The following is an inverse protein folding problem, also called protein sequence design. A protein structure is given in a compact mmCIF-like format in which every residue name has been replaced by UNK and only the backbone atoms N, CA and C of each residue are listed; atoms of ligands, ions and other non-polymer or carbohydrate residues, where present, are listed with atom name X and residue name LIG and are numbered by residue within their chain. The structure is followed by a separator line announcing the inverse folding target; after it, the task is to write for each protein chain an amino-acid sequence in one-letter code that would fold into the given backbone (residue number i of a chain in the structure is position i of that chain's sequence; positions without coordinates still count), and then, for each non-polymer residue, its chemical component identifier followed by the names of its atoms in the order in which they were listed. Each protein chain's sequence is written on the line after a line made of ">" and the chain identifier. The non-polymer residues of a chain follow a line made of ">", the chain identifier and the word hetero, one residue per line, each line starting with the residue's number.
data_IF_735346197437
#
_entry.id   IF_735346197437
#
_cell.length_a   1.000
_cell.length_b   1.000
_cell.length_c   1.000
_cell.angle_alpha   90.00
_cell.angle_beta   90.00
_cell.angle_gamma   90.00
#
_symmetry.space_group_name_H-M   'P 1'
#
loop_
_entity.id
_entity.type
_entity.pdbx_description
1 polymer ?
#
# COMPACT_ATOMS: atom_id res chain seq x y z
N UNK A 1 25.18 54.46 -16.17
CA UNK A 1 23.64 53.99 -16.43
C UNK A 1 22.82 52.55 -16.43
N UNK A 2 22.82 51.82 -15.35
CA UNK A 2 22.37 50.42 -15.46
C UNK A 2 22.64 49.61 -16.38
N UNK A 3 23.38 48.65 -16.03
CA UNK A 3 22.85 47.41 -16.08
C UNK A 3 21.19 46.65 -16.42
N UNK A 4 21.49 45.96 -17.10
CA UNK A 4 20.51 45.29 -17.68
C UNK A 4 20.51 43.80 -16.93
N UNK A 5 20.84 43.15 -15.97
CA UNK A 5 20.95 41.83 -15.60
C UNK A 5 19.96 41.38 -16.68
N UNK A 6 19.93 40.35 -17.33
CA UNK A 6 19.06 39.22 -17.65
C UNK A 6 19.21 38.19 -16.63
N UNK A 7 18.19 38.36 -16.05
CA UNK A 7 17.67 37.62 -14.68
C UNK A 7 17.22 36.44 -15.40
N UNK A 8 18.20 35.12 -15.44
CA UNK A 8 17.77 34.38 -15.49
C UNK A 8 17.60 33.33 -13.98
N UNK A 9 16.14 34.11 -13.49
CA UNK A 9 15.30 33.79 -11.79
C UNK A 9 14.93 32.34 -13.24
N UNK A 10 15.15 30.95 -13.29
CA UNK A 10 14.80 29.99 -13.05
C UNK A 10 14.81 29.60 -12.00
N UNK A 11 14.65 30.09 -11.24
CA UNK A 11 14.42 29.57 -9.88
C UNK A 11 12.67 28.55 -9.45
N UNK A 12 12.78 27.55 -10.55
CA UNK A 12 11.38 26.80 -10.25
C UNK A 12 12.20 25.41 -9.88
N UNK A 13 12.30 24.88 -8.59
CA UNK A 13 12.00 23.95 -8.05
C UNK A 13 12.03 22.64 -8.64
N UNK A 14 12.65 21.92 -8.23
CA UNK A 14 12.67 20.26 -8.41
C UNK A 14 12.00 20.30 -7.30
N UNK A 15 10.92 20.54 -6.44
CA UNK A 15 10.01 19.48 -5.69
C UNK A 15 10.67 18.05 -5.33
N UNK A 16 11.12 17.32 -4.14
CA UNK A 16 11.28 16.18 -4.34
C UNK A 16 9.78 15.54 -3.84
N UNK A 17 8.82 15.74 -4.18
CA UNK A 17 7.54 15.52 -3.23
C UNK A 17 7.00 14.41 -3.46
N UNK A 18 7.09 13.55 -4.57
CA UNK A 18 6.84 12.38 -4.86
C UNK A 18 7.80 11.15 -4.01
N UNK A 19 8.92 10.96 -3.41
CA UNK A 19 9.50 10.13 -2.77
C UNK A 19 9.00 10.44 -1.32
N UNK A 20 9.11 11.80 -1.01
CA UNK A 20 8.14 11.54 -0.11
C UNK A 20 7.08 11.29 0.69
N UNK A 21 6.13 11.30 -0.18
CA UNK A 21 4.99 10.49 -0.45
C UNK A 21 4.61 9.25 -0.73
N UNK A 22 5.42 8.71 -0.89
CA UNK A 22 5.69 7.02 -1.64
C UNK A 22 6.19 6.97 -0.03
N UNK A 23 6.84 6.99 0.38
CA UNK A 23 7.97 7.40 1.75
C UNK A 23 7.07 6.93 3.50
N UNK A 24 5.94 7.73 3.37
CA UNK A 24 4.86 8.07 4.05
C UNK A 24 3.42 6.74 3.94
N UNK A 25 3.27 6.47 2.72
CA UNK A 25 2.37 5.45 2.10
C UNK A 25 3.55 4.03 2.61
N UNK A 26 4.56 3.79 2.85
CA UNK A 26 5.26 3.32 2.75
C UNK A 26 5.59 2.79 4.53
N UNK A 27 5.51 4.13 5.28
CA UNK A 27 5.64 3.89 6.61
C UNK A 27 4.14 3.33 7.44
N UNK A 28 3.30 3.86 6.66
CA UNK A 28 1.71 3.19 7.06
C UNK A 28 2.07 1.88 7.01
N UNK A 29 2.40 1.38 6.31
CA UNK A 29 2.14 -0.28 5.99
C UNK A 29 3.09 -0.71 7.07
N UNK A 30 4.23 -0.63 7.63
CA UNK A 30 5.10 -0.96 9.02
C UNK A 30 4.72 -0.77 9.52
N UNK A 31 3.40 0.06 10.01
CA UNK A 31 2.95 0.39 11.61
C UNK A 31 1.81 -0.49 11.42
N UNK A 32 1.24 -0.47 10.83
CA UNK A 32 -0.01 -1.40 10.06
C UNK A 32 0.31 -2.40 10.04
N UNK A 33 1.53 -3.44 9.80
CA UNK A 33 1.67 -4.55 10.14
C UNK A 33 2.33 -4.84 11.51
N UNK A 34 3.49 -3.93 12.01
CA UNK A 34 3.78 -3.70 13.40
C UNK A 34 2.61 -4.25 14.57
N UNK A 35 1.30 -3.65 14.20
CA UNK A 35 0.57 -3.58 15.18
C UNK A 35 -0.01 -4.98 14.85
N UNK A 36 -0.14 -5.54 13.55
CA UNK A 36 -1.24 -7.25 13.46
C UNK A 36 -0.23 -7.98 14.46
N UNK A 37 1.39 -7.84 14.33
CA UNK A 37 2.26 -8.57 14.85
C UNK A 37 1.85 -8.30 16.58
N UNK A 38 2.22 -7.14 17.27
CA UNK A 38 1.83 -6.96 18.44
C UNK A 38 0.10 -7.37 18.41
N UNK A 39 -0.51 -7.52 18.87
CA UNK A 39 -1.86 -7.94 18.41
C UNK A 39 -1.77 -9.73 18.77
N UNK A 40 -0.62 -10.62 17.15
CA UNK A 40 -0.19 -11.91 17.88
C UNK A 40 0.18 -12.44 19.33
N UNK A 41 1.40 -11.28 19.18
CA UNK A 41 2.34 -11.56 20.25
C UNK A 41 1.16 -11.49 21.78
N UNK A 42 0.56 -10.67 22.20
CA UNK A 42 -0.29 -10.44 23.19
C UNK A 42 -1.70 -11.23 23.44
N UNK A 43 -1.28 -12.20 22.24
CA UNK A 43 -3.07 -13.33 21.93
C UNK A 43 -2.59 -14.74 22.94
N UNK A 44 -0.87 -14.68 23.23
CA UNK A 44 -1.28 -15.99 24.18
C UNK A 44 -1.69 -15.84 25.81
N UNK A 45 -2.24 -14.73 26.08
CA UNK A 45 -2.80 -14.17 27.24
C UNK A 45 -4.46 -13.51 27.28
N UNK A 46 -5.09 -13.54 25.82
CA UNK A 46 -6.57 -12.67 26.02
C UNK A 46 -7.07 -13.32 24.99
N UNK A 47 -6.53 -14.11 24.21
CA UNK A 47 -7.23 -14.13 22.64
C UNK A 47 -6.89 -15.69 22.46
N UNK A 48 -8.14 -16.80 22.11
CA UNK A 48 -7.96 -18.12 21.60
C UNK A 48 -7.44 -18.12 20.71
N UNK A 49 -6.29 -19.41 20.45
CA UNK A 49 -5.53 -19.55 19.41
C UNK A 49 -6.42 -19.54 18.23
N UNK A 50 -7.54 -20.14 18.30
CA UNK A 50 -8.58 -20.42 17.06
C UNK A 50 -8.96 -18.82 16.41
N UNK A 51 -9.15 -17.73 17.15
CA UNK A 51 -9.57 -16.50 17.06
C UNK A 51 -8.33 -15.74 16.04
N UNK A 52 -7.21 -16.01 15.88
CA UNK A 52 -5.84 -15.44 15.97
C UNK A 52 -5.56 -15.34 14.26
N UNK A 53 -5.81 -16.85 13.70
CA UNK A 53 -5.70 -17.27 12.28
C UNK A 53 -6.98 -16.31 11.37
N UNK A 54 -7.98 -16.34 11.76
CA UNK A 54 -9.02 -15.13 11.17
C UNK A 54 -8.67 -14.05 11.23
N UNK A 55 -7.87 -13.25 12.49
CA UNK A 55 -7.77 -11.36 12.69
C UNK A 55 -6.59 -11.33 11.64
N UNK A 56 -5.55 -12.55 11.72
CA UNK A 56 -4.78 -11.97 10.73
C UNK A 56 -4.99 -12.24 9.55
N UNK A 57 -5.74 -12.81 9.30
CA UNK A 57 -6.01 -12.89 7.53
C UNK A 57 -7.12 -11.66 7.33
N UNK A 58 -7.88 -11.05 8.05
CA UNK A 58 -8.11 -9.69 7.61
C UNK A 58 -6.87 -9.04 7.16
N UNK A 59 -6.61 -9.32 8.30
CA UNK A 59 -5.17 -7.74 8.37
C UNK A 59 -4.17 -8.60 6.95
N UNK A 60 -3.95 -9.41 6.62
CA UNK A 60 -3.18 -9.57 5.79
C UNK A 60 -4.09 -9.44 3.87
N UNK A 61 -5.48 -8.92 4.27
CA UNK A 61 -6.03 -8.62 2.62
C UNK A 61 -5.76 -7.33 3.32
N UNK A 62 -5.94 -6.78 4.26
CA UNK A 62 -6.24 -5.17 3.78
C UNK A 62 -4.73 -4.80 4.04
N UNK A 63 -3.84 -5.28 3.93
CA UNK A 63 -2.39 -5.16 3.70
C UNK A 63 -2.24 -5.43 2.18
N UNK A 64 -2.40 -6.47 1.25
CA UNK A 64 -2.77 -6.84 -0.18
C UNK A 64 -2.74 -5.48 -0.78
N UNK A 65 -4.52 -5.13 0.06
CA UNK A 65 -5.14 -3.96 -0.65
C UNK A 65 -4.41 -2.66 -0.52
N UNK A 66 -3.73 -2.02 0.48
CA UNK A 66 -2.96 -1.01 0.52
C UNK A 66 -1.81 -0.88 0.01
N UNK A 67 -1.11 -2.02 -0.30
CA UNK A 67 0.37 -2.43 -1.02
C UNK A 67 0.06 -2.01 -2.12
N UNK A 68 -1.59 -2.82 -3.24
CA UNK A 68 -1.77 -2.47 -4.78
C UNK A 68 -2.11 -0.45 -4.17
N UNK A 69 -2.74 -0.02 -3.78
CA UNK A 69 -3.19 1.40 -3.65
C UNK A 69 -1.48 2.18 -3.63
N UNK A 70 -0.83 2.02 -2.70
CA UNK A 70 0.38 2.81 -2.57
C UNK A 70 1.23 2.55 -3.90
N UNK A 71 1.28 1.36 -4.92
CA UNK A 71 2.23 1.06 -6.13
C UNK A 71 0.94 1.80 -7.42
N UNK A 72 -0.10 2.20 -7.01
CA UNK A 72 -0.96 2.72 -7.84
C UNK A 72 -1.63 4.08 -7.34
N UNK A 73 -0.60 4.45 -7.74
CA UNK A 73 -1.12 6.28 -7.42
C UNK A 73 -2.43 6.40 -8.26
N UNK A 74 -3.52 6.25 -7.58
CA UNK A 74 -4.65 6.21 -8.64
C UNK A 74 -5.24 8.03 -8.53
N UNK A 75 -3.89 8.88 -8.26
CA UNK A 75 -4.72 10.35 -8.58
C UNK A 75 -4.57 10.82 -10.32
N UNK A 76 -4.49 10.26 -11.14
CA UNK A 76 -4.12 10.78 -12.58
C UNK A 76 -5.28 9.83 -13.19
N UNK A 77 -5.89 10.67 -13.85
CA UNK A 77 -6.98 10.27 -14.82
C UNK A 77 -6.62 9.68 -15.85
N UNK A 78 -7.10 8.12 -15.87
CA UNK A 78 -6.76 6.69 -16.73
C UNK A 78 -6.67 5.99 -16.19
N UNK A 79 -7.46 5.47 -15.22
CA UNK A 79 -7.23 3.83 -14.40
C UNK A 79 -7.93 2.96 -15.02
N UNK A 80 -8.75 2.65 -16.28
CA UNK A 80 -8.81 1.21 -16.49
C UNK A 80 -8.47 -0.05 -16.32
N UNK A 81 -6.90 0.55 -16.95
CA UNK A 81 -5.96 -0.97 -17.11
C UNK A 81 -6.02 -1.52 -16.05
N UNK A 82 -6.33 -0.24 -14.72
CA UNK A 82 -5.61 -0.83 -13.30
C UNK A 82 -6.40 -1.82 -12.62
N UNK A 83 -8.07 -1.44 -12.62
CA UNK A 83 -9.53 -1.74 -12.46
C UNK A 83 -9.13 -3.44 -13.11
N UNK A 84 -8.71 -3.55 -14.19
CA UNK A 84 -8.57 -5.15 -14.74
C UNK A 84 -7.40 -5.72 -14.21
N UNK A 85 -6.71 -5.26 -13.90
CA UNK A 85 -5.52 -6.04 -13.05
C UNK A 85 -6.14 -6.39 -11.90
N UNK A 86 -6.79 -5.44 -11.35
CA UNK A 86 -7.09 -5.68 -9.53
C UNK A 86 -8.35 -6.73 -9.70
N UNK A 87 -9.23 -7.32 -11.02
CA UNK A 87 -10.15 -7.91 -11.20
C UNK A 87 -9.77 -9.41 -11.63
N UNK A 88 -8.32 -9.20 -12.31
CA UNK A 88 -7.95 -10.32 -13.00
C UNK A 88 -6.88 -10.96 -11.45
N UNK A 89 -6.03 -10.15 -10.74
CA UNK A 89 -5.59 -10.29 -9.50
C UNK A 89 -6.59 -11.59 -8.62
N UNK A 90 -8.07 -10.93 -8.13
CA UNK A 90 -8.74 -11.38 -7.24
C UNK A 90 -9.29 -12.48 -8.27
N UNK A 91 -9.58 -13.00 -9.59
CA UNK A 91 -9.64 -14.19 -9.52
C UNK A 91 -8.78 -14.83 -10.03
N UNK A 92 -7.84 -14.88 -10.18
CA UNK A 92 -6.34 -15.60 -9.88
C UNK A 92 -6.05 -15.59 -8.25
N UNK A 93 -6.42 -15.09 -7.71
CA UNK A 93 -6.12 -15.27 -6.11
C UNK A 93 -6.93 -16.30 -5.59
N UNK A 94 -8.52 -16.10 -6.28
CA UNK A 94 -9.93 -16.55 -5.45
C UNK A 94 -9.27 -18.05 -5.91
N UNK A 95 -9.23 -18.37 -7.66
CA UNK A 95 -9.03 -19.85 -7.80
C UNK A 95 -8.00 -20.62 -7.70
N UNK A 96 -6.41 -19.66 -7.51
CA UNK A 96 -5.58 -20.20 -6.08
C UNK A 96 -5.74 -20.96 -4.86
N UNK A 97 -6.16 -20.46 -4.38
CA UNK A 97 -7.21 -20.26 -3.05
C UNK A 97 -7.76 -21.27 -2.96
N UNK A 98 -9.37 -21.64 -3.64
CA UNK A 98 -9.75 -22.65 -3.47
C UNK A 98 -9.05 -23.86 -4.60
N UNK A 99 -8.44 -23.88 -5.50
CA UNK A 99 -7.24 -24.97 -5.62
C UNK A 99 -6.83 -25.91 -5.03
N UNK A 100 -5.67 -24.53 -3.70
CA UNK A 100 -5.35 -25.15 -2.32
C UNK A 100 -6.09 -26.08 -1.65
N UNK A 101 -7.49 -25.57 -1.32
CA UNK A 101 -8.14 -25.81 -0.19
C UNK A 101 -8.66 -27.38 -1.00
N UNK A 102 -9.23 -27.27 -2.52
CA UNK A 102 -9.84 -28.68 -2.70
C UNK A 102 -9.09 -29.83 -2.64
N UNK A 103 -7.56 -29.34 -2.96
CA UNK A 103 -6.67 -30.54 -2.95
C UNK A 103 -5.99 -30.97 -1.69
#
# INVERSE_FOLDING_TARGET
>A
MTENQHSDNHAVSPKPESAVKHLISFLIMIILTAAAFYVVIKSGSVVAEHLILPLILVFAVIQVFLQLFTFMHLGQKGSAYYAIFIMLGIVIAVISAVGIILM
#
